data_IF_090434472012
#
_entry.id   IF_090434472012
#
_cell.length_a   1.000
_cell.length_b   1.000
_cell.length_c   1.000
_cell.angle_alpha   90.00
_cell.angle_beta   90.00
_cell.angle_gamma   90.00
#
_symmetry.space_group_name_H-M   'P 1'
#
loop_
_entity.id
_entity.type
_entity.pdbx_description
1 polymer ?
#
# COMPACT_ATOMS: atom_id res chain seq x y z
N UNK A 1 22.27 -7.43 -8.13
CA UNK A 1 22.33 -9.34 -7.70
C UNK A 1 20.55 -10.23 -8.31
N UNK A 2 20.56 -11.34 -8.78
CA UNK A 2 19.72 -11.45 -9.09
C UNK A 2 19.09 -13.20 -8.41
N UNK A 3 17.75 -13.44 -7.91
CA UNK A 3 17.19 -14.51 -7.41
C UNK A 3 16.29 -15.12 -9.00
N UNK A 4 17.27 -16.16 -9.19
CA UNK A 4 16.32 -17.11 -10.18
C UNK A 4 16.71 -18.44 -9.40
N UNK A 5 15.10 -19.41 -9.74
CA UNK A 5 14.52 -20.44 -8.91
C UNK A 5 15.55 -21.22 -7.86
N UNK A 6 15.21 -20.30 -7.01
CA UNK A 6 16.37 -19.85 -5.25
C UNK A 6 17.79 -19.81 -5.30
N UNK A 7 18.31 -19.70 -6.52
CA UNK A 7 19.80 -19.17 -6.90
C UNK A 7 20.37 -18.37 -7.09
N UNK A 8 21.47 -17.02 -6.40
CA UNK A 8 21.62 -15.90 -6.75
C UNK A 8 22.57 -16.26 -7.91
N UNK A 9 22.85 -14.92 -8.44
CA UNK A 9 23.17 -14.87 -9.64
C UNK A 9 23.95 -13.27 -9.73
N UNK A 10 24.88 -13.02 -10.05
CA UNK A 10 25.45 -11.97 -10.37
C UNK A 10 24.20 -10.75 -11.24
N UNK A 11 24.18 -9.34 -11.47
CA UNK A 11 23.05 -9.06 -12.03
C UNK A 11 24.01 -8.65 -13.55
N UNK A 12 25.23 -9.22 -13.74
CA UNK A 12 25.53 -9.16 -15.31
C UNK A 12 25.31 -10.43 -16.05
N UNK A 13 24.48 -11.56 -15.12
CA UNK A 13 24.08 -12.55 -15.91
C UNK A 13 22.75 -12.28 -16.26
N UNK A 14 21.88 -11.26 -16.04
CA UNK A 14 20.91 -10.97 -16.65
C UNK A 14 20.45 -11.07 -17.48
N UNK A 15 20.69 -10.97 -18.61
CA UNK A 15 20.21 -11.15 -20.12
C UNK A 15 20.17 -12.48 -20.20
N UNK A 16 21.19 -13.81 -20.07
CA UNK A 16 21.47 -14.83 -20.14
C UNK A 16 20.06 -15.58 -19.21
N UNK A 17 19.38 -15.13 -18.01
CA UNK A 17 18.69 -15.25 -17.02
C UNK A 17 17.28 -15.16 -18.13
N UNK A 18 17.19 -13.94 -18.66
CA UNK A 18 15.99 -13.76 -18.88
C UNK A 18 15.75 -14.30 -20.51
N UNK A 19 17.10 -14.64 -21.08
CA UNK A 19 16.29 -15.97 -22.10
C UNK A 19 16.14 -17.11 -21.57
N UNK A 20 16.09 -17.61 -20.53
CA UNK A 20 15.26 -18.94 -20.12
C UNK A 20 14.07 -19.09 -19.43
N UNK A 21 14.28 -17.66 -19.39
CA UNK A 21 12.79 -17.09 -18.42
C UNK A 21 11.60 -17.79 -19.02
N UNK A 22 11.35 -17.36 -19.98
CA UNK A 22 10.36 -17.98 -21.02
C UNK A 22 9.92 -19.78 -20.72
N UNK A 23 11.22 -20.23 -21.21
CA UNK A 23 11.10 -21.47 -20.86
C UNK A 23 10.68 -22.36 -19.29
N UNK A 24 10.94 -21.34 -18.53
CA UNK A 24 11.47 -21.82 -17.21
C UNK A 24 9.90 -21.88 -16.84
N UNK A 25 9.16 -20.04 -17.12
CA UNK A 25 7.62 -20.33 -16.42
C UNK A 25 6.78 -20.85 -17.43
N UNK A 26 6.60 -21.24 -18.74
CA UNK A 26 5.82 -22.33 -19.35
C UNK A 26 6.31 -23.58 -18.64
N UNK A 27 7.54 -23.91 -18.20
CA UNK A 27 7.55 -25.69 -17.49
C UNK A 27 6.59 -25.36 -16.21
N UNK A 28 6.58 -24.80 -15.23
CA UNK A 28 6.35 -24.07 -14.13
C UNK A 28 4.78 -24.48 -14.21
N UNK A 29 4.16 -23.69 -15.59
CA UNK A 29 2.75 -23.52 -15.86
C UNK A 29 2.30 -24.86 -15.89
N UNK A 30 3.22 -25.36 -17.14
CA UNK A 30 2.07 -27.14 -17.65
C UNK A 30 2.72 -28.21 -16.30
N UNK A 31 3.73 -27.80 -15.67
CA UNK A 31 3.85 -28.91 -15.16
C UNK A 31 4.11 -29.04 -13.53
N UNK A 32 4.08 -27.73 -12.97
CA UNK A 32 4.04 -26.90 -11.64
C UNK A 32 2.70 -27.50 -11.08
N UNK A 33 2.73 -27.96 -9.79
CA UNK A 33 1.74 -27.65 -8.60
C UNK A 33 1.69 -26.38 -8.05
N UNK A 34 0.90 -25.44 -8.16
CA UNK A 34 0.87 -24.42 -7.96
C UNK A 34 1.37 -24.29 -6.18
N UNK A 35 2.32 -23.54 -5.01
CA UNK A 35 2.29 -24.02 -3.94
C UNK A 35 0.82 -23.53 -3.36
N UNK A 36 0.60 -24.29 -2.14
CA UNK A 36 0.13 -24.71 -1.13
C UNK A 36 -0.29 -22.97 -0.25
N UNK A 37 -1.80 -22.54 -0.11
CA UNK A 37 -1.08 -21.31 0.85
C UNK A 37 -0.94 -21.58 1.93
N UNK A 38 -0.85 -22.72 2.74
CA UNK A 38 -0.45 -23.26 4.02
C UNK A 38 1.07 -23.42 3.95
N UNK A 39 2.07 -24.34 2.86
CA UNK A 39 3.40 -23.87 2.87
C UNK A 39 3.65 -22.25 2.79
N UNK A 40 2.99 -21.73 2.20
CA UNK A 40 3.73 -20.42 1.95
C UNK A 40 3.05 -19.87 3.55
N UNK A 41 2.31 -19.38 3.96
CA UNK A 41 2.17 -19.31 5.38
C UNK A 41 3.04 -19.47 5.99
N UNK A 42 3.41 -20.83 6.57
CA UNK A 42 4.04 -21.67 7.53
C UNK A 42 5.61 -20.83 6.86
N UNK A 43 6.27 -20.52 5.92
CA UNK A 43 7.26 -20.04 5.68
C UNK A 43 7.60 -18.54 5.75
N UNK A 44 6.31 -17.74 5.90
CA UNK A 44 6.10 -16.79 6.64
C UNK A 44 5.96 -16.49 7.86
N UNK A 45 5.87 -17.32 8.47
CA UNK A 45 5.73 -17.68 9.93
C UNK A 45 7.19 -17.46 10.57
N UNK A 46 8.06 -18.78 10.08
CA UNK A 46 9.21 -18.90 9.78
C UNK A 46 9.53 -17.61 9.93
N UNK A 47 9.99 -16.77 8.40
CA UNK A 47 10.39 -15.73 7.95
C UNK A 47 10.17 -14.62 9.06
N UNK A 48 8.77 -14.43 9.81
CA UNK A 48 8.70 -13.33 10.44
C UNK A 48 9.28 -13.68 12.13
N UNK A 49 9.43 -14.64 12.68
CA UNK A 49 9.89 -15.12 13.81
C UNK A 49 11.68 -14.94 13.75
N UNK A 50 11.97 -15.17 12.60
CA UNK A 50 13.80 -14.70 12.21
C UNK A 50 13.89 -13.22 12.24
N UNK A 51 12.97 -12.52 11.30
CA UNK A 51 13.32 -11.37 11.85
C UNK A 51 13.07 -10.56 13.08
N UNK A 52 12.12 -10.73 13.74
CA UNK A 52 12.03 -10.41 15.38
C UNK A 52 13.29 -11.14 15.97
N UNK A 53 14.47 -12.20 15.34
CA UNK A 53 15.49 -12.56 16.18
C UNK A 53 16.73 -11.84 15.16
N UNK A 54 16.55 -10.95 14.43
CA UNK A 54 17.57 -9.62 13.94
C UNK A 54 18.34 -10.45 12.68
N UNK A 55 17.75 -11.06 11.82
CA UNK A 55 18.40 -11.69 10.70
C UNK A 55 18.13 -10.60 9.85
N UNK A 56 17.60 -9.50 9.41
CA UNK A 56 17.80 -8.59 8.74
C UNK A 56 18.20 -7.15 9.28
N UNK A 57 19.01 -7.26 10.40
CA UNK A 57 19.34 -5.80 11.35
C UNK A 57 20.40 -5.42 10.28
N UNK A 58 21.08 -5.82 9.45
CA UNK A 58 22.37 -5.34 8.70
C UNK A 58 21.48 -4.45 7.20
N UNK A 59 21.09 -5.18 6.55
CA UNK A 59 20.10 -4.87 5.73
C UNK A 59 19.44 -3.26 6.24
N UNK A 60 18.59 -3.47 7.32
CA UNK A 60 17.69 -2.18 8.13
C UNK A 60 18.65 -1.16 8.41
N UNK A 61 20.01 -1.09 8.77
CA UNK A 61 20.99 -0.77 9.40
C UNK A 61 21.61 -0.28 8.14
N UNK A 62 21.56 -0.68 6.81
CA UNK A 62 21.76 0.26 5.24
C UNK A 62 20.84 1.25 5.15
N UNK A 63 19.33 1.01 5.57
CA UNK A 63 18.85 1.78 5.26
C UNK A 63 18.74 2.85 6.32
N UNK A 64 19.70 2.70 6.58
CA UNK A 64 19.88 4.46 8.15
C UNK A 64 18.59 4.44 9.32
N UNK A 65 18.59 2.97 9.86
CA UNK A 65 17.49 2.64 10.72
C UNK A 65 18.30 2.91 11.83
N UNK A 66 17.50 3.49 12.82
CA UNK A 66 18.38 2.94 14.73
C UNK A 66 17.81 2.28 15.11
N UNK A 67 18.54 1.39 16.04
CA UNK A 67 18.17 0.08 16.91
C UNK A 67 16.48 0.15 17.53
N UNK A 68 16.01 1.25 18.11
CA UNK A 68 14.81 1.27 18.30
C UNK A 68 13.78 1.54 18.01
N UNK A 69 13.62 2.66 16.53
CA UNK A 69 12.41 2.62 15.84
C UNK A 69 12.19 1.31 15.13
N UNK A 70 13.52 0.97 14.96
CA UNK A 70 13.52 -0.72 13.69
C UNK A 70 12.96 -1.64 14.50
N UNK A 71 13.28 -1.49 16.02
CA UNK A 71 12.15 -3.10 17.01
C UNK A 71 10.65 -3.00 16.37
N UNK A 72 10.39 -1.64 16.67
CA UNK A 72 8.23 -1.60 16.24
C UNK A 72 8.58 -2.23 14.52
N UNK A 73 8.91 -0.97 13.89
CA UNK A 73 8.59 -1.57 12.54
C UNK A 73 8.41 -3.26 12.04
N UNK A 74 10.03 -3.72 13.38
CA UNK A 74 9.57 -5.24 12.17
C UNK A 74 8.70 -5.58 13.55
N UNK A 75 8.52 -5.59 14.40
CA UNK A 75 6.95 -6.04 15.21
C UNK A 75 5.88 -5.66 14.23
N UNK A 76 5.27 -4.32 13.48
CA UNK A 76 4.40 -4.37 12.81
C UNK A 76 4.83 -5.57 11.39
N UNK A 77 5.58 -5.27 10.71
CA UNK A 77 6.24 -6.29 9.86
C UNK A 77 5.76 -7.50 9.97
N UNK A 78 6.60 -8.20 10.97
CA UNK A 78 6.10 -10.04 11.47
C UNK A 78 4.79 -9.89 11.77
N UNK A 79 3.32 -9.17 12.29
CA UNK A 79 2.82 -9.30 12.72
C UNK A 79 1.55 -9.39 11.13
N UNK A 80 1.88 -9.38 10.62
CA UNK A 80 0.92 -9.10 9.46
C UNK A 80 1.83 -10.44 8.38
N UNK A 81 3.01 -11.09 8.76
CA UNK A 81 3.31 -12.34 8.13
C UNK A 81 2.96 -13.41 8.94
N UNK A 82 2.24 -13.21 10.62
CA UNK A 82 2.07 -13.96 11.06
C UNK A 82 0.85 -15.09 11.01
N UNK A 83 1.09 -16.15 10.89
CA UNK A 83 0.11 -17.39 10.37
C UNK A 83 -1.19 -16.86 10.27
N UNK A 84 -1.75 -16.57 11.67
CA UNK A 84 -2.98 -15.97 11.92
C UNK A 84 -3.54 -14.95 11.16
N UNK A 85 -2.42 -14.28 10.91
CA UNK A 85 -2.60 -12.93 9.97
C UNK A 85 -3.16 -13.28 8.55
N UNK A 86 -2.35 -14.31 8.11
CA UNK A 86 -2.38 -14.32 6.58
C UNK A 86 -3.71 -15.43 6.52
N UNK A 87 -3.63 -16.53 6.96
CA UNK A 87 -4.34 -17.41 7.28
C UNK A 87 -6.38 -16.48 7.38
N UNK A 88 -6.44 -15.47 8.12
CA UNK A 88 -7.72 -14.80 7.99
C UNK A 88 -7.51 -13.87 6.66
N UNK A 89 -6.88 -13.50 6.05
CA UNK A 89 -6.65 -12.67 4.64
C UNK A 89 -6.87 -13.67 3.58
N UNK A 90 -6.46 -14.86 3.68
CA UNK A 90 -6.82 -16.05 2.56
C UNK A 90 -8.27 -15.84 2.48
N UNK A 91 -8.52 -16.17 4.11
CA UNK A 91 -10.43 -16.80 4.44
C UNK A 91 -11.11 -15.54 3.51
N UNK A 92 -10.36 -14.12 3.98
CA UNK A 92 -11.18 -13.00 4.06
C UNK A 92 -11.34 -12.74 2.27
N UNK A 93 -10.23 -12.81 1.71
CA UNK A 93 -10.23 -12.33 0.20
C UNK A 93 -10.48 -13.54 -1.05
N UNK A 94 -10.01 -14.75 -0.52
CA UNK A 94 -10.11 -15.87 -1.08
C UNK A 94 -11.63 -17.09 -1.05
N UNK A 95 -11.65 -17.29 0.73
CA UNK A 95 -12.47 -17.82 0.60
C UNK A 95 -11.98 -19.72 1.66
N UNK A 96 -12.40 -20.25 2.58
CA UNK A 96 -12.08 -21.29 3.19
C UNK A 96 -11.65 -22.41 2.25
N UNK A 97 -12.24 -22.23 1.13
CA UNK A 97 -11.80 -23.70 0.44
C UNK A 97 -9.93 -23.38 -0.15
N UNK A 98 -9.61 -22.65 -0.30
CA UNK A 98 -7.90 -22.23 -0.19
C UNK A 98 -6.98 -22.43 0.81
N UNK A 99 -7.77 -22.63 1.58
CA UNK A 99 -6.82 -23.10 2.69
C UNK A 99 -6.71 -24.88 3.23
N UNK A 100 -7.83 -25.59 1.78
CA UNK A 100 -8.22 -26.75 2.20
C UNK A 100 -6.84 -27.75 1.09
N UNK A 101 -6.32 -29.15 1.99
CA UNK A 101 -5.07 -29.15 0.55
C UNK A 101 -6.12 -30.01 -0.39
N UNK A 102 -7.27 -30.81 -0.32
CA UNK A 102 -7.39 -31.24 -1.02
C UNK A 102 -8.77 -30.59 -2.39
N UNK A 103 -8.47 -29.00 -2.25
CA UNK A 103 -8.90 -28.20 -3.39
C UNK A 103 -8.15 -27.92 -4.23
N UNK A 104 -6.85 -27.87 -4.01
CA UNK A 104 -5.55 -27.69 -4.94
C UNK A 104 -4.59 -28.80 -5.39
N UNK A 105 -5.59 -30.13 -4.67
CA UNK A 105 -5.28 -31.04 -5.81
C UNK A 105 -6.43 -31.79 -6.92
N UNK A 106 -7.83 -31.04 -6.66
CA UNK A 106 -8.71 -31.00 -7.68
C UNK A 106 -8.34 -30.42 -8.64
N UNK A 107 -7.98 -29.39 -8.44
CA UNK A 107 -7.46 -28.41 -9.53
C UNK A 107 -6.58 -29.19 -10.89
N UNK A 108 -5.54 -29.91 -10.19
CA UNK A 108 -4.08 -30.06 -11.00
C UNK A 108 -4.40 -31.78 -11.42
N UNK A 109 -5.39 -32.34 -10.84
CA UNK A 109 -5.86 -33.99 -11.27
C UNK A 109 -6.71 -33.92 -12.58
N UNK A 110 -6.04 -34.20 -13.49
CA UNK A 110 -6.97 -34.95 -14.86
C UNK A 110 -8.49 -35.74 -15.08
N UNK A 111 -8.57 -35.58 -13.61
CA UNK A 111 -9.41 -37.30 -13.62
C UNK A 111 -11.10 -35.91 -13.10
N UNK A 112 -11.16 -35.73 -14.27
CA UNK A 112 -12.86 -35.09 -14.44
C UNK A 112 -13.59 -35.88 -14.92
N UNK A 113 -13.93 -37.15 -13.28
CA UNK A 113 -14.79 -38.29 -13.62
C UNK A 113 -15.52 -38.11 -12.82
N UNK A 114 -16.65 -38.25 -12.50
CA UNK A 114 -18.04 -37.23 -11.57
C UNK A 114 -18.35 -38.64 -10.92
N UNK A 115 -17.88 -39.83 -10.72
CA UNK A 115 -18.68 -41.06 -10.55
C UNK A 115 -17.89 -41.80 -9.11
N UNK A 116 -17.35 -41.44 -8.19
CA UNK A 116 -16.55 -41.78 -6.94
C UNK A 116 -16.36 -40.95 -6.39
N UNK A 117 -16.85 -39.69 -4.98
CA UNK A 117 -17.03 -38.85 -4.55
C UNK A 117 -17.80 -39.30 -3.42
N UNK A 118 -17.40 -39.38 -2.22
CA UNK A 118 -18.18 -39.50 -1.08
C UNK A 118 -18.95 -38.39 -0.81
N UNK A 119 -20.13 -37.75 -0.39
CA UNK A 119 -20.54 -36.77 -0.31
C UNK A 119 -20.28 -35.86 0.98
N UNK A 120 -19.33 -35.63 1.25
CA UNK A 120 -18.74 -33.97 1.64
C UNK A 120 -19.06 -32.87 1.08
N UNK A 121 -19.92 -32.06 1.91
CA UNK A 121 -20.45 -30.61 1.79
C UNK A 121 -19.47 -29.74 0.74
N UNK A 122 -20.01 -29.46 -0.45
CA UNK A 122 -18.64 -28.65 -1.63
C UNK A 122 -18.91 -27.49 -1.22
N UNK A 123 -17.96 -26.52 -0.72
CA UNK A 123 -17.36 -25.33 -0.76
C UNK A 123 -16.36 -25.10 -2.20
N UNK A 124 -16.51 -24.03 -3.01
CA UNK A 124 -16.64 -23.12 -3.15
C UNK A 124 -17.06 -23.17 -5.41
N UNK A 125 -17.13 -24.39 -5.58
CA UNK A 125 -17.52 -24.15 -7.00
C UNK A 125 -18.96 -24.25 -6.63
N UNK A 126 -19.83 -22.76 -6.91
CA UNK A 126 -20.91 -22.70 -7.09
C UNK A 126 -21.46 -23.49 -8.55
N UNK A 127 -22.30 -24.23 -7.92
CA UNK A 127 -23.03 -25.10 -9.45
C UNK A 127 -24.30 -23.90 -9.21
N UNK A 128 -23.82 -23.33 -10.38
CA UNK A 128 -25.79 -22.31 -10.60
C UNK A 128 -25.74 -23.11 -11.51
N UNK A 129 -27.43 -23.66 -11.54
CA UNK A 129 -28.18 -23.79 -12.38
C UNK A 129 -29.00 -22.08 -12.59
N UNK A 130 -28.78 -21.57 -14.18
CA UNK A 130 -29.78 -20.61 -14.20
C UNK A 130 -30.65 -20.96 -14.58
N UNK A 131 -31.69 -20.20 -14.06
CA UNK A 131 -33.27 -20.71 -14.42
C UNK A 131 -33.84 -20.94 -15.83
N UNK A 132 -33.36 -20.34 -16.50
CA UNK A 132 -33.38 -20.98 -18.44
C UNK A 132 -32.62 -21.71 -18.93
N UNK A 133 -31.35 -22.52 -18.29
CA UNK A 133 -30.15 -23.27 -18.46
C UNK A 133 -30.99 -25.18 -18.56
N UNK A 134 -31.79 -25.15 -19.38
CA UNK A 134 -32.01 -26.89 -19.97
C UNK A 134 -31.56 -28.38 -18.71
N UNK A 135 -30.95 -27.69 -18.11
CA UNK A 135 -30.28 -28.82 -16.93
C UNK A 135 -29.05 -29.16 -16.81
N UNK A 136 -28.14 -27.74 -17.98
CA UNK A 136 -27.13 -27.92 -17.68
C UNK A 136 -26.46 -27.24 -16.58
N UNK A 137 -25.62 -27.77 -16.16
CA UNK A 137 -24.44 -27.66 -14.74
C UNK A 137 -23.05 -26.84 -15.36
N UNK A 138 -23.07 -25.69 -14.36
CA UNK A 138 -22.34 -24.53 -14.86
C UNK A 138 -21.28 -23.91 -13.40
N UNK A 139 -20.12 -24.57 -13.64
CA UNK A 139 -19.30 -24.48 -12.52
C UNK A 139 -18.79 -23.44 -12.78
N UNK A 140 -17.95 -23.03 -11.85
CA UNK A 140 -17.16 -21.76 -11.54
C UNK A 140 -16.13 -22.02 -10.98
N UNK A 141 -15.05 -21.51 -10.96
CA UNK A 141 -13.82 -21.70 -10.37
C UNK A 141 -13.01 -20.14 -10.19
N UNK A 142 -12.46 -20.02 -9.28
CA UNK A 142 -11.29 -18.99 -8.89
C UNK A 142 -9.94 -19.52 -9.06
N UNK A 143 -8.99 -18.95 -9.90
CA UNK A 143 -7.58 -19.35 -10.80
C UNK A 143 -6.82 -18.35 -10.13
N UNK A 144 -5.39 -18.64 -10.09
CA UNK A 144 -4.56 -17.50 -10.37
C UNK A 144 -4.19 -17.20 -11.88
N UNK A 145 -3.99 -15.67 -12.11
CA UNK A 145 -3.62 -15.34 -12.80
C UNK A 145 -2.94 -15.77 -14.34
N UNK A 146 -2.01 -16.55 -13.27
CA UNK A 146 -0.60 -16.79 -14.05
C UNK A 146 0.56 -16.54 -13.63
N UNK A 147 1.28 -15.65 -14.45
CA UNK A 147 3.02 -14.87 -14.25
C UNK A 147 2.63 -13.50 -13.83
N UNK A 148 2.39 -12.74 -12.08
CA UNK A 148 2.61 -11.86 -12.01
C UNK A 148 3.88 -11.10 -12.00
N UNK A 149 4.21 -9.67 -12.83
CA UNK A 149 5.41 -9.25 -13.13
C UNK A 149 5.36 -8.04 -11.68
N UNK A 150 5.74 -7.65 -10.65
CA UNK A 150 6.14 -6.83 -9.74
C UNK A 150 7.14 -5.56 -10.03
N UNK A 151 6.47 -4.24 -10.27
CA UNK A 151 7.14 -3.31 -10.39
C UNK A 151 7.39 -2.20 -8.79
N UNK A 152 7.78 -2.40 -8.14
CA UNK A 152 7.60 -1.86 -6.46
C UNK A 152 8.13 -0.49 -6.21
N UNK A 153 7.99 0.05 -5.25
CA UNK A 153 8.26 1.38 -5.20
C UNK A 153 9.32 1.25 -3.72
N UNK A 154 10.48 2.26 -3.45
CA UNK A 154 11.57 1.83 -2.86
C UNK A 154 11.47 2.40 -1.78
N UNK A 155 10.60 3.56 -1.33
CA UNK A 155 10.27 4.04 -0.27
C UNK A 155 9.11 3.38 0.89
N UNK A 156 8.78 2.03 0.66
CA UNK A 156 8.45 1.20 1.82
C UNK A 156 9.34 0.31 2.47
N UNK A 157 10.02 -0.33 3.11
CA UNK A 157 10.91 -1.12 3.85
C UNK A 157 10.50 -2.81 3.34
N UNK A 158 10.83 -3.11 2.58
CA UNK A 158 10.25 -4.63 2.35
C UNK A 158 9.13 -5.07 1.94
N UNK A 159 8.21 -3.57 1.13
CA UNK A 159 6.75 -3.87 0.53
C UNK A 159 7.45 -4.84 -0.82
N UNK A 160 8.23 -4.74 -1.66
CA UNK A 160 8.54 -5.50 -2.75
C UNK A 160 8.77 -7.14 -2.42
N UNK A 161 8.66 -7.62 -1.34
CA UNK A 161 8.84 -8.91 -0.66
C UNK A 161 7.61 -9.08 -0.49
N UNK A 162 6.89 -8.09 0.89
CA UNK A 162 5.16 -8.22 0.71
C UNK A 162 4.31 -8.55 -0.74
N UNK A 163 4.81 -8.06 -1.61
CA UNK A 163 3.67 -7.84 -3.15
C UNK A 163 3.66 -9.33 -3.41
N UNK A 164 4.96 -10.04 -3.49
CA UNK A 164 5.19 -11.35 -4.24
C UNK A 164 4.81 -12.25 -3.05
N UNK A 165 4.88 -11.91 -1.93
CA UNK A 165 4.14 -12.90 -0.89
C UNK A 165 2.50 -13.52 -1.07
N UNK A 166 1.83 -12.20 -1.40
CA UNK A 166 0.50 -11.85 -1.65
C UNK A 166 0.48 -12.71 -2.97
N UNK A 167 1.25 -12.20 -4.36
CA UNK A 167 1.06 -13.30 -5.33
C UNK A 167 1.12 -14.57 -5.62
N UNK A 168 1.87 -15.08 -4.46
CA UNK A 168 2.21 -16.77 -3.92
C UNK A 168 0.60 -17.06 -3.42
N UNK A 169 0.52 -16.44 -2.01
CA UNK A 169 -0.77 -16.60 -1.79
C UNK A 169 -2.00 -17.36 -2.80
N UNK A 170 -2.08 -16.19 -3.57
CA UNK A 170 -2.76 -16.15 -4.68
C UNK A 170 -2.56 -17.06 -5.64
N UNK A 171 -1.42 -18.29 -5.50
CA UNK A 171 -1.12 -18.85 -6.32
C UNK A 171 -0.08 -18.85 -7.75
N UNK A 172 0.44 -17.48 -7.82
CA UNK A 172 1.18 -17.40 -9.16
C UNK A 172 2.29 -17.29 -8.83
N UNK A 173 3.41 -17.40 -10.52
CA UNK A 173 4.41 -17.31 -10.18
C UNK A 173 5.29 -15.90 -10.70
N UNK A 174 5.55 -15.24 -9.67
CA UNK A 174 5.97 -13.78 -9.46
C UNK A 174 7.55 -13.28 -10.04
N UNK A 175 7.48 -12.09 -11.20
CA UNK A 175 8.64 -11.80 -11.16
C UNK A 175 8.46 -10.52 -10.53
N UNK A 176 9.73 -10.14 -9.68
CA UNK A 176 10.16 -8.53 -9.42
C UNK A 176 11.20 -8.46 -10.13
N UNK A 177 10.67 -6.51 -10.25
CA UNK A 177 11.76 -6.12 -10.16
C UNK A 177 12.04 -5.02 -9.33
N UNK A 178 13.03 -4.94 -8.64
CA UNK A 178 13.89 -4.60 -7.62
C UNK A 178 13.95 -3.11 -8.15
N UNK A 179 13.42 -2.21 -6.74
CA UNK A 179 13.40 -0.94 -6.57
C UNK A 179 15.02 -0.33 -6.21
N UNK A 180 15.93 0.54 -6.99
CA UNK A 180 17.12 0.66 -6.81
C UNK A 180 17.69 1.40 -5.08
N UNK A 181 16.23 1.66 -4.46
CA UNK A 181 16.12 1.70 -2.88
C UNK A 181 15.95 0.90 -1.96
N UNK A 182 15.90 -0.24 -2.67
CA UNK A 182 15.55 -1.60 -1.50
C UNK A 182 17.22 -2.09 -0.73
N UNK A 183 18.28 -1.60 -0.58
CA UNK A 183 19.09 -1.73 -0.53
C UNK A 183 19.29 -3.81 -0.22
N UNK A 184 18.70 -4.28 -1.06
CA UNK A 184 18.78 -5.74 -1.16
C UNK A 184 18.00 -6.82 0.15
N UNK A 185 17.09 -5.72 1.09
CA UNK A 185 16.26 -6.18 2.15
C UNK A 185 14.98 -6.94 1.21
N UNK A 186 14.87 -6.93 0.26
CA UNK A 186 13.29 -7.56 -0.36
C UNK A 186 14.09 -9.20 -0.97
N UNK A 187 15.04 -8.70 -1.78
CA UNK A 187 16.16 -9.99 -2.14
C UNK A 187 16.06 -11.07 -1.03
N UNK A 188 16.52 -10.23 0.29
CA UNK A 188 17.12 -11.37 1.17
C UNK A 188 15.82 -12.03 2.10
N UNK A 189 15.04 -11.32 1.74
CA UNK A 189 13.61 -11.81 2.33
C UNK A 189 12.90 -12.94 2.03
N UNK A 190 13.38 -12.88 0.16
CA UNK A 190 12.33 -13.91 -0.64
C UNK A 190 13.60 -15.06 -0.78
N UNK A 191 14.59 -14.63 -0.42
CA UNK A 191 15.94 -15.90 -0.39
C UNK A 191 15.65 -16.56 0.43
N UNK A 192 15.16 -15.96 1.95
CA UNK A 192 15.01 -16.66 3.47
C UNK A 192 13.83 -17.37 3.11
N UNK A 193 12.89 -17.17 2.42
CA UNK A 193 11.38 -17.79 2.13
C UNK A 193 11.24 -18.59 1.44
N UNK A 194 11.97 -19.00 0.08
CA UNK A 194 12.50 -19.82 -1.10
C UNK A 194 13.60 -21.07 0.59
N UNK A 195 14.14 -20.44 1.20
CA UNK A 195 15.03 -21.38 1.95
C UNK A 195 14.37 -22.35 3.05
N UNK A 196 12.97 -21.91 3.32
CA UNK A 196 12.14 -22.41 4.31
C UNK A 196 11.32 -23.37 3.06
N UNK A 197 11.03 -22.91 2.34
CA UNK A 197 10.10 -23.81 1.74
C UNK A 197 10.39 -23.65 -0.21
N UNK A 198 11.54 -24.46 -0.44
CA UNK A 198 12.57 -24.63 -1.07
C UNK A 198 11.47 -25.09 -2.42
N UNK A 199 10.18 -25.42 -2.32
CA UNK A 199 9.10 -25.59 -3.78
C UNK A 199 9.09 -24.68 -3.68
N UNK A 200 9.03 -23.40 -3.81
CA UNK A 200 8.44 -21.80 -3.79
C UNK A 200 9.67 -21.49 -5.19
N UNK A 201 10.58 -22.26 -5.25
CA UNK A 201 11.70 -22.01 -6.28
C UNK A 201 11.10 -21.46 -7.39
N UNK A 202 10.68 -22.31 -7.91
CA UNK A 202 10.11 -22.16 -8.90
C UNK A 202 8.75 -21.44 -9.50
N UNK A 203 8.82 -20.32 -8.43
CA UNK A 203 7.56 -19.23 -7.83
C UNK A 203 8.19 -18.33 -8.37
N UNK A 204 8.94 -17.94 -7.64
CA UNK A 204 9.97 -16.68 -7.08
C UNK A 204 10.93 -16.14 -8.30
N UNK A 205 10.98 -15.16 -8.93
CA UNK A 205 12.21 -14.48 -9.93
C UNK A 205 12.38 -13.07 -9.78
N UNK A 206 13.47 -12.42 -8.90
CA UNK A 206 13.67 -11.51 -8.44
C UNK A 206 14.77 -11.19 -9.35
N UNK A 207 14.55 -9.65 -9.86
CA UNK A 207 15.98 -8.73 -10.74
C UNK A 207 16.11 -7.50 -10.50
N UNK A 208 17.65 -7.32 -10.52
CA UNK A 208 17.81 -5.61 -10.09
C UNK A 208 18.29 -5.31 -11.47
N UNK A 209 17.10 -4.98 -11.99
CA UNK A 209 16.95 -4.01 -13.45
C UNK A 209 16.87 -2.85 -12.67
N UNK A 210 17.99 -1.67 -13.80
CA UNK A 210 17.72 -0.71 -13.49
C UNK A 210 16.73 0.11 -13.65
N UNK A 211 16.28 1.03 -13.44
CA UNK A 211 14.64 1.76 -13.96
C UNK A 211 15.16 2.22 -15.64
N UNK A 212 15.94 2.57 -16.04
CA UNK A 212 16.64 2.89 -17.53
C UNK A 212 16.78 1.91 -18.19
N UNK A 213 16.66 0.71 -18.00
CA UNK A 213 16.77 -0.65 -18.52
C UNK A 213 15.55 -0.95 -19.26
N UNK A 214 14.99 0.19 -19.75
CA UNK A 214 13.73 -0.32 -20.31
C UNK A 214 13.35 -1.51 -21.27
N UNK A 215 14.26 -2.14 -22.40
CA UNK A 215 14.65 -3.33 -23.13
C UNK A 215 14.20 -4.79 -21.57
N UNK A 216 14.92 -4.44 -20.39
CA UNK A 216 14.87 -5.76 -20.18
C UNK A 216 12.83 -5.43 -18.93
N UNK A 217 13.24 -4.38 -18.90
CA UNK A 217 11.62 -4.29 -18.30
C UNK A 217 10.52 -4.94 -18.61
N UNK A 218 10.80 -4.59 -20.24
CA UNK A 218 9.41 -4.78 -21.61
C UNK A 218 9.52 -6.23 -21.61
N UNK A 219 10.80 -6.67 -21.67
CA UNK A 219 10.91 -8.27 -21.52
C UNK A 219 10.57 -9.00 -20.56
N UNK A 220 10.09 -8.87 -19.29
CA UNK A 220 9.30 -9.11 -18.36
C UNK A 220 7.96 -8.61 -18.07
N UNK A 221 7.81 -7.67 -18.35
CA UNK A 221 5.96 -7.46 -19.09
C UNK A 221 5.43 -8.45 -20.00
N UNK A 222 6.61 -8.43 -21.07
CA UNK A 222 5.85 -9.71 -22.02
C UNK A 222 5.43 -10.91 -21.34
N UNK A 223 6.26 -11.51 -20.56
CA UNK A 223 5.55 -12.64 -19.76
C UNK A 223 4.79 -12.68 -19.15
N UNK A 224 4.15 -11.76 -18.09
CA UNK A 224 3.18 -11.08 -17.69
C UNK A 224 1.83 -11.68 -17.61
N UNK A 225 0.78 -12.28 -17.02
CA UNK A 225 -0.49 -12.36 -17.30
C UNK A 225 -1.24 -10.94 -16.41
N UNK A 226 -0.24 -10.58 -15.20
CA UNK A 226 -0.96 -9.26 -15.01
C UNK A 226 0.49 -8.30 -14.36
N UNK A 227 0.46 -7.44 -14.56
CA UNK A 227 1.55 -6.49 -13.98
C UNK A 227 1.32 -5.28 -12.55
N UNK A 228 2.01 -5.94 -11.31
CA UNK A 228 1.51 -4.99 -10.18
C UNK A 228 2.32 -3.74 -10.01
N UNK A 229 1.66 -2.86 -10.14
CA UNK A 229 2.68 -1.35 -10.14
C UNK A 229 2.24 -0.69 -9.01
N UNK A 230 3.62 -0.43 -7.72
CA UNK A 230 3.46 0.54 -6.98
C UNK A 230 4.22 1.61 -6.87
N UNK A 231 4.04 2.80 -6.72
CA UNK A 231 4.83 4.00 -7.26
C UNK A 231 3.87 4.94 -7.53
N UNK A 232 4.65 6.15 -7.58
CA UNK A 232 3.66 7.55 -8.08
C UNK A 232 3.27 7.27 -9.56
N UNK A 233 2.34 8.53 -9.40
CA UNK A 233 1.55 9.06 -11.21
C UNK A 233 2.34 8.77 -12.29
N UNK A 234 3.78 8.97 -12.27
CA UNK A 234 4.63 8.87 -13.60
C UNK A 234 5.22 7.78 -13.55
N UNK A 235 5.26 6.67 -13.23
CA UNK A 235 5.64 5.22 -13.03
C UNK A 235 4.64 4.27 -13.27
N UNK A 236 3.40 4.91 -12.99
CA UNK A 236 1.86 4.09 -13.37
C UNK A 236 1.33 4.48 -15.00
N UNK A 237 1.57 5.48 -15.25
CA UNK A 237 1.51 6.06 -16.75
C UNK A 237 2.95 5.89 -17.54
N UNK A 238 4.10 5.36 -16.97
CA UNK A 238 5.09 4.54 -17.96
C UNK A 238 4.31 3.49 -18.09
N UNK A 239 4.12 2.42 -17.20
CA UNK A 239 3.72 1.25 -17.55
C UNK A 239 2.47 1.48 -18.57
N UNK A 240 1.76 1.92 -18.21
CA UNK A 240 0.40 1.49 -18.86
C UNK A 240 0.94 2.01 -20.36
N UNK A 241 1.43 2.76 -20.67
CA UNK A 241 2.14 3.17 -22.38
C UNK A 241 2.96 1.70 -22.48
N UNK A 242 3.57 1.41 -21.84
CA UNK A 242 4.32 0.22 -22.46
C UNK A 242 3.81 -1.73 -21.79
N UNK A 243 2.98 -1.58 -21.30
CA UNK A 243 2.08 -2.78 -20.95
C UNK A 243 1.27 -3.48 -22.04
N UNK A 244 1.37 -4.78 -22.37
CA UNK A 244 1.06 -5.65 -23.60
C UNK A 244 -0.26 -5.56 -23.41
N UNK A 245 -1.01 -5.43 -24.69
CA UNK A 245 -2.52 -5.52 -25.07
C UNK A 245 -3.14 -6.90 -24.08
N UNK A 246 -4.13 -6.84 -23.02
CA UNK A 246 -4.76 -7.52 -22.25
C UNK A 246 -4.48 -8.35 -20.98
N UNK A 247 -2.91 -7.42 -20.77
CA UNK A 247 -2.09 -7.83 -19.72
C UNK A 247 -3.17 -7.06 -18.47
N UNK A 248 -3.50 -7.72 -17.34
CA UNK A 248 -4.52 -6.91 -16.36
C UNK A 248 -3.25 -5.89 -15.62
N UNK A 249 -3.57 -5.04 -15.90
CA UNK A 249 -2.74 -3.96 -14.82
C UNK A 249 -3.66 -3.53 -13.54
N UNK A 250 -2.52 -3.56 -12.61
CA UNK A 250 -3.16 -3.66 -11.00
C UNK A 250 -2.03 -2.79 -10.42
N UNK A 251 -2.87 -1.52 -10.26
CA UNK A 251 -2.40 -0.32 -9.88
C UNK A 251 -2.47 0.25 -8.69
N UNK A 252 -1.13 0.29 -7.70
CA UNK A 252 -1.13 1.05 -5.78
C UNK A 252 -0.84 2.05 -6.52
N UNK A 253 -0.90 3.34 -6.47
CA UNK A 253 -0.76 4.20 -7.24
C UNK A 253 -0.27 5.28 -6.03
N UNK A 254 -0.05 6.59 -6.62
CA UNK A 254 0.25 7.65 -5.33
C UNK A 254 -1.27 8.06 -4.47
N UNK A 255 -1.60 8.14 -3.49
CA UNK A 255 -2.68 8.63 -2.51
C UNK A 255 -2.46 10.23 -1.58
N UNK A 256 -3.24 10.84 -1.16
CA UNK A 256 -3.48 11.80 -0.46
C UNK A 256 -4.76 11.33 0.69
N UNK A 257 -3.61 11.20 2.06
CA UNK A 257 -4.41 11.25 3.22
C UNK A 257 -3.94 12.15 4.14
N UNK A 258 -5.26 13.04 4.83
CA UNK A 258 -5.38 14.01 5.18
C UNK A 258 -6.34 13.94 6.59
N UNK A 259 -6.35 14.78 7.79
CA UNK A 259 -6.97 15.23 8.74
C UNK A 259 -8.55 15.76 8.55
N UNK A 260 -9.32 15.82 9.06
CA UNK A 260 -10.55 16.71 9.14
C UNK A 260 -11.24 17.01 10.58
N UNK A 261 -11.06 18.14 11.30
CA UNK A 261 -11.23 18.63 12.36
C UNK A 261 -12.30 19.39 12.38
N UNK A 262 -13.61 18.91 13.18
CA UNK A 262 -14.33 20.07 13.39
C UNK A 262 -13.93 20.81 14.94
N UNK A 263 -15.07 21.80 15.33
CA UNK A 263 -14.67 22.32 16.74
C UNK A 263 -14.76 21.03 17.52
N UNK A 264 -15.66 20.58 18.38
CA UNK A 264 -15.72 19.79 18.68
C UNK A 264 -14.22 18.97 18.89
N UNK A 265 -13.64 18.33 17.67
CA UNK A 265 -12.30 17.49 17.42
C UNK A 265 -11.43 18.37 17.95
N UNK A 266 -11.29 19.67 18.56
CA UNK A 266 -9.69 20.43 18.59
C UNK A 266 -9.34 19.84 20.31
N UNK A 267 -9.39 18.96 20.37
CA UNK A 267 -8.98 18.37 21.96
C UNK A 267 -7.21 18.29 21.87
N UNK A 268 -6.95 17.91 23.16
CA UNK A 268 -5.23 18.16 23.42
C UNK A 268 -5.12 16.54 22.80
N UNK A 269 -5.95 15.42 23.55
CA UNK A 269 -5.77 14.48 23.08
C UNK A 269 -5.59 13.88 21.69
N UNK A 270 -6.37 14.86 20.85
CA UNK A 270 -6.74 14.28 19.38
C UNK A 270 -5.31 15.20 18.62
N UNK A 271 -5.11 16.38 18.85
CA UNK A 271 -4.06 16.55 18.40
C UNK A 271 -2.55 16.41 18.88
N UNK A 272 -2.62 15.71 19.79
CA UNK A 272 -1.07 14.61 20.45
C UNK A 272 -1.01 13.82 19.36
N UNK A 273 -2.07 12.73 19.03
CA UNK A 273 -2.14 11.70 18.89
C UNK A 273 -2.33 12.17 16.86
N UNK A 274 -2.30 13.21 16.45
CA UNK A 274 -2.26 13.57 14.80
C UNK A 274 -0.32 13.85 15.18
N UNK A 275 -0.41 14.79 16.28
CA UNK A 275 1.13 15.28 15.91
C UNK A 275 1.94 14.31 15.79
N UNK A 276 1.90 13.09 16.64
CA UNK A 276 2.43 11.72 16.48
C UNK A 276 2.62 11.26 15.48
N UNK A 277 1.46 10.90 14.98
CA UNK A 277 1.35 10.31 13.12
C UNK A 277 2.20 11.07 12.32
N UNK A 278 1.98 12.09 12.43
CA UNK A 278 2.53 13.57 11.20
C UNK A 278 4.11 13.21 11.43
N UNK A 279 4.59 13.22 12.57
CA UNK A 279 6.23 12.72 12.58
C UNK A 279 6.61 11.37 12.48
N UNK A 280 6.03 10.59 13.16
CA UNK A 280 6.25 8.72 13.18
C UNK A 280 6.34 8.80 11.50
N UNK A 281 5.33 8.84 11.06
CA UNK A 281 5.10 8.65 9.48
C UNK A 281 6.25 9.52 8.51
N UNK A 282 6.82 10.50 9.32
CA UNK A 282 7.37 11.71 8.35
C UNK A 282 6.77 11.90 7.07
N UNK A 283 5.58 11.48 7.06
CA UNK A 283 4.61 11.90 6.04
C UNK A 283 4.93 11.08 4.25
N UNK A 284 5.45 10.18 4.67
CA UNK A 284 6.05 9.14 3.89
C UNK A 284 5.02 8.01 2.72
N UNK A 285 4.82 7.83 3.88
CA UNK A 285 3.19 6.72 3.49
C UNK A 285 2.06 7.52 3.25
N UNK A 286 1.49 6.81 1.98
CA UNK A 286 -0.10 6.66 1.06
C UNK A 286 -0.98 7.52 2.66
N UNK A 287 -1.02 6.51 3.54
CA UNK A 287 -1.67 6.91 4.67
C UNK A 287 -1.60 7.75 5.44
N UNK A 288 -0.60 8.69 5.46
CA UNK A 288 0.26 9.95 6.47
C UNK A 288 -0.45 10.99 6.20
N UNK A 289 -1.00 12.02 6.55
CA UNK A 289 -1.27 13.34 6.87
C UNK A 289 -0.46 14.15 6.18
N UNK A 290 -0.99 14.95 4.92
CA UNK A 290 -0.55 15.63 3.93
C UNK A 290 -1.11 17.28 4.85
N UNK A 291 -2.24 16.86 5.00
CA UNK A 291 -3.32 18.10 4.83
C UNK A 291 -4.04 18.27 6.47
N UNK A 292 -4.58 19.16 6.99
CA UNK A 292 -5.36 19.32 8.09
C UNK A 292 -6.61 20.32 7.97
N UNK A 293 -7.21 19.50 7.20
CA UNK A 293 -8.37 20.71 6.84
C UNK A 293 -9.38 20.61 8.04
N UNK A 294 -10.03 21.97 8.42
CA UNK A 294 -10.64 22.60 10.01
C UNK A 294 -12.03 23.24 8.70
N UNK A 295 -12.84 22.64 9.30
CA UNK A 295 -14.20 22.68 9.25
C UNK A 295 -15.03 24.28 9.75
N UNK A 296 -14.66 25.20 8.84
CA UNK A 296 -14.09 26.24 9.14
C UNK A 296 -14.51 27.10 7.70
N UNK A 297 -15.76 28.36 7.80
CA UNK A 297 -16.80 28.21 6.42
C UNK A 297 -16.59 30.18 6.81
N UNK A 298 -15.93 30.30 6.10
CA UNK A 298 -15.36 31.60 5.82
C UNK A 298 -16.90 32.66 5.22
N UNK A 299 -18.08 31.93 4.79
CA UNK A 299 -18.76 32.37 3.93
C UNK A 299 -20.27 32.51 5.00
N UNK A 300 -20.49 32.11 6.08
CA UNK A 300 -21.58 32.16 6.65
C UNK A 300 -21.95 33.48 7.37
N UNK A 301 -21.48 34.73 7.62
CA UNK A 301 -21.61 35.19 7.93
C UNK A 301 -22.12 36.79 7.53
N UNK A 302 -21.93 36.79 5.95
CA UNK A 302 -22.78 37.87 5.27
C UNK A 302 -22.21 39.09 5.67
N UNK A 303 -20.68 39.27 5.72
CA UNK A 303 -20.23 40.70 6.70
C UNK A 303 -18.67 40.08 5.73
N UNK A 304 -18.53 41.45 5.32
CA UNK A 304 -16.65 41.37 5.03
C UNK A 304 -15.88 41.19 6.17
N UNK A 305 -16.17 40.75 7.31
CA UNK A 305 -15.25 40.22 8.52
C UNK A 305 -15.33 39.02 8.30
N UNK A 306 -16.01 38.16 7.40
CA UNK A 306 -16.33 36.27 7.65
C UNK A 306 -15.09 35.83 7.34
N UNK A 307 -14.15 36.57 6.47
CA UNK A 307 -12.63 36.06 6.11
C UNK A 307 -11.88 36.26 6.96
N UNK A 308 -12.09 37.76 7.94
CA UNK A 308 -11.32 37.87 8.93
C UNK A 308 -11.51 36.74 10.35
N UNK A 309 -12.75 36.71 10.07
CA UNK A 309 -12.65 35.34 11.33
C UNK A 309 -12.32 34.29 11.09
N UNK A 310 -12.65 33.82 9.38
CA UNK A 310 -12.23 32.29 9.64
C UNK A 310 -10.47 32.61 9.78
N UNK A 311 -9.95 33.44 9.35
CA UNK A 311 -8.49 33.44 9.25
C UNK A 311 -8.09 33.67 11.00
N UNK A 312 -8.35 33.97 11.42
CA UNK A 312 -8.20 34.11 13.36
C UNK A 312 -8.61 33.06 13.26
N UNK A 313 -9.39 31.92 12.97
CA UNK A 313 -9.86 30.52 13.68
C UNK A 313 -8.76 29.68 12.90
N UNK A 314 -8.37 29.94 11.86
CA UNK A 314 -6.85 29.09 11.36
C UNK A 314 -6.00 29.42 11.71
N UNK A 315 -5.12 30.80 12.21
CA UNK A 315 -4.36 31.34 12.65
C UNK A 315 -3.92 30.46 14.51
N UNK A 316 -5.16 30.96 15.26
CA UNK A 316 -5.11 30.29 16.57
C UNK A 316 -5.23 28.68 16.54
N UNK A 317 -5.93 28.28 15.38
CA UNK A 317 -5.47 26.79 15.57
C UNK A 317 -3.94 26.37 15.43
N UNK A 318 -3.40 26.97 14.27
CA UNK A 318 -1.82 27.24 13.89
C UNK A 318 -0.93 27.09 15.19
N UNK A 319 -1.27 28.64 15.87
CA UNK A 319 -0.74 28.66 17.22
C UNK A 319 -0.63 27.76 18.07
N UNK A 320 -1.80 26.83 18.50
CA UNK A 320 -1.82 25.73 19.15
C UNK A 320 -1.31 24.33 19.25
N UNK A 321 -1.54 24.10 17.71
CA UNK A 321 -0.98 23.18 17.62
C UNK A 321 0.59 22.80 17.10
N UNK A 322 0.98 24.22 16.74
CA UNK A 322 2.61 23.85 16.44
C UNK A 322 3.35 23.45 17.56
N UNK A 323 3.01 24.02 18.96
CA UNK A 323 3.83 23.74 20.41
C UNK A 323 3.92 22.34 20.56
N UNK A 324 2.78 21.79 20.17
CA UNK A 324 2.35 19.89 19.88
C UNK A 324 2.87 19.51 18.68
N UNK A 325 3.05 19.77 17.94
CA UNK A 325 4.10 19.06 16.79
C UNK A 325 5.44 19.14 17.67
N UNK A 326 5.94 20.86 17.81
CA UNK A 326 7.35 20.51 18.43
C UNK A 326 7.62 19.53 18.96
N UNK A 327 6.89 19.35 20.11
CA UNK A 327 6.20 18.43 21.30
C UNK A 327 6.80 16.76 20.73
N UNK A 328 5.93 16.91 19.56
CA UNK A 328 6.40 15.28 18.88
C UNK A 328 7.95 14.93 18.50
N UNK A 329 8.27 16.27 17.69
CA UNK A 329 9.58 15.79 17.32
C UNK A 329 10.40 15.93 18.31
N UNK A 330 10.34 16.34 19.32
CA UNK A 330 11.24 16.20 20.43
C UNK A 330 11.89 14.75 21.22
N UNK A 331 10.41 14.00 20.59
CA UNK A 331 10.11 12.81 21.12
C UNK A 331 10.57 11.58 20.24
N UNK A 332 10.59 11.86 18.92
CA UNK A 332 10.95 11.40 18.03
C UNK A 332 12.10 11.25 17.32
N UNK A 333 12.86 10.45 16.83
CA UNK A 333 14.28 10.07 16.04
C UNK A 333 14.76 11.15 15.31
N UNK A 334 15.93 11.89 15.56
CA UNK A 334 16.11 13.18 14.17
C UNK A 334 15.95 12.55 13.05
N UNK A 335 15.60 13.87 11.98
CA UNK A 335 15.90 13.35 10.81
C UNK A 335 17.58 13.29 10.33
N UNK A 336 17.90 12.63 9.53
CA UNK A 336 19.42 12.36 9.56
C UNK A 336 19.75 13.59 8.14
N UNK A 337 20.85 13.67 7.94
CA UNK A 337 21.64 15.16 7.35
C UNK A 337 20.95 15.81 5.95
N UNK A 338 20.81 14.50 4.58
CA UNK A 338 20.38 14.36 3.72
C UNK A 338 18.59 15.05 3.63
N UNK A 339 17.74 14.39 4.99
CA UNK A 339 16.44 14.62 4.31
C UNK A 339 16.23 16.05 5.59
N UNK A 340 17.19 16.36 6.41
CA UNK A 340 16.97 18.10 6.98
C UNK A 340 17.26 19.08 5.43
N UNK A 341 18.26 18.47 5.37
CA UNK A 341 18.46 19.71 3.70
C UNK A 341 17.84 19.75 3.04
N UNK A 342 16.93 18.77 2.56
CA UNK A 342 15.98 18.88 1.31
C UNK A 342 14.63 19.42 2.31
N UNK A 343 14.32 19.28 3.17
CA UNK A 343 13.06 19.52 3.79
C UNK A 343 13.49 21.54 3.92
N UNK A 344 15.09 21.67 4.43
CA UNK A 344 15.33 22.86 4.59
C UNK A 344 15.07 23.63 3.14
N UNK A 345 15.96 23.19 2.01
CA UNK A 345 15.82 23.84 0.52
C UNK A 345 14.33 23.81 0.30
N UNK A 346 13.17 23.05 0.67
CA UNK A 346 12.33 23.03 0.49
C UNK A 346 11.22 24.36 1.08
N UNK A 347 11.53 24.27 2.40
CA UNK A 347 10.83 25.32 3.35
C UNK A 347 11.53 26.82 2.67
N UNK A 348 13.01 27.11 2.47
CA UNK A 348 13.40 28.52 1.81
C UNK A 348 13.08 28.80 0.36
N UNK A 349 12.92 27.55 -0.73
CA UNK A 349 12.17 28.15 -1.69
C UNK A 349 10.93 28.58 -1.30
N UNK A 350 9.73 27.62 -0.94
CA UNK A 350 8.43 28.19 -0.48
C UNK A 350 8.36 29.72 -0.12
N UNK A 351 9.74 29.78 1.20
CA UNK A 351 9.22 31.05 1.61
C UNK A 351 9.79 32.39 0.57
N UNK A 352 10.59 32.29 -0.05
CA UNK A 352 10.88 32.91 -1.26
C UNK A 352 9.89 33.17 -2.22
N UNK A 353 9.07 32.22 -2.68
CA UNK A 353 8.13 32.46 -3.16
C UNK A 353 6.51 33.02 -2.49
N UNK A 354 6.50 32.62 -1.65
CA UNK A 354 5.51 33.54 -0.55
C UNK A 354 6.12 35.51 -0.89
N UNK A 355 7.59 35.50 -0.36
CA UNK A 355 7.93 36.76 -0.82
C UNK A 355 7.92 37.78 -1.82
N UNK A 356 7.81 36.70 -3.12
CA UNK A 356 8.25 37.46 -4.55
C UNK A 356 6.17 37.61 -4.14
N UNK A 357 5.46 37.40 -3.85
CA UNK A 357 3.96 37.26 -4.33
C UNK A 357 2.84 36.73 -5.06
N UNK A 358 3.90 35.29 -4.89
CA UNK A 358 3.08 34.01 -5.59
C UNK A 358 2.77 33.00 -5.18
N UNK A 359 2.19 33.42 -3.83
CA UNK A 359 1.14 32.51 -3.27
C UNK A 359 0.91 33.10 -1.69
N UNK A 360 -0.67 33.05 -1.26
CA UNK A 360 -1.01 33.10 -0.35
C UNK A 360 -1.32 32.45 0.80
N UNK A 361 0.21 32.33 1.53
CA UNK A 361 0.74 31.56 2.61
C UNK A 361 1.16 31.82 3.93
N UNK A 362 0.72 31.81 5.09
CA UNK A 362 1.52 31.80 6.05
C UNK A 362 2.35 30.86 6.32
N UNK A 363 3.86 30.77 6.98
CA UNK A 363 4.16 29.79 7.70
C UNK A 363 4.99 30.32 8.52
N UNK A 364 4.10 29.05 9.82
CA UNK A 364 4.88 28.72 11.24
C UNK A 364 5.91 28.03 10.98
N UNK A 365 6.58 28.45 12.01
CA UNK A 365 7.92 27.67 12.04
C UNK A 365 8.47 27.20 13.56
N UNK A 366 8.54 25.84 13.74
CA UNK A 366 8.69 25.36 14.83
C UNK A 366 10.16 25.00 14.76
N UNK A 367 10.44 23.89 16.03
CA UNK A 367 11.79 23.38 15.66
C UNK A 367 11.61 22.22 15.36
N UNK A 368 12.47 21.58 13.98
CA UNK A 368 12.34 20.94 13.19
C UNK A 368 10.98 20.14 12.48
N UNK A 369 9.85 21.23 12.50
CA UNK A 369 8.67 21.18 12.23
C UNK A 369 8.19 22.51 11.49
N UNK A 370 7.34 22.46 10.52
CA UNK A 370 6.48 24.05 10.06
C UNK A 370 4.82 23.41 10.02
N UNK A 371 3.78 24.50 10.04
CA UNK A 371 2.95 24.46 9.71
C UNK A 371 2.70 25.77 8.37
N UNK A 372 2.05 25.20 7.40
CA UNK A 372 1.70 26.18 6.12
C UNK A 372 0.66 26.22 6.17
N UNK A 373 -0.42 27.59 6.34
CA UNK A 373 -1.49 28.10 6.47
C UNK A 373 -1.99 28.44 4.79
N UNK A 374 -2.71 27.54 4.06
CA UNK A 374 -3.28 28.13 2.67
C UNK A 374 -4.83 28.63 3.00
N UNK A 375 -5.12 29.57 2.36
CA UNK A 375 -6.25 29.83 2.13
C UNK A 375 -7.33 28.75 1.07
N UNK A 376 -6.81 28.33 -0.01
CA UNK A 376 -7.42 26.81 -0.34
C UNK A 376 -7.81 25.74 -0.30
N UNK A 377 -8.97 25.36 -0.30
CA UNK A 377 -9.19 24.15 0.31
C UNK A 377 -8.78 22.86 0.02
N UNK A 378 -7.71 22.67 -1.22
CA UNK A 378 -7.74 21.66 -1.69
C UNK A 378 -6.62 20.55 -1.40
N UNK A 379 -7.16 19.34 -1.60
CA UNK A 379 -6.22 18.56 -0.98
C UNK A 379 -4.41 18.31 -1.57
N UNK A 380 -3.77 18.51 -1.03
CA UNK A 380 -2.25 18.27 -2.02
C UNK A 380 -1.18 17.68 -0.97
N UNK A 381 -0.10 17.70 -1.93
CA UNK A 381 0.95 17.17 -0.59
C UNK A 381 1.50 18.07 0.03
N UNK A 382 2.18 18.00 1.06
CA UNK A 382 3.27 18.62 1.91
C UNK A 382 3.88 18.71 1.82
N UNK A 383 5.44 20.00 2.57
CA UNK A 383 6.89 19.44 2.24
C UNK A 383 7.48 18.40 2.77
N UNK A 384 6.35 17.54 3.29
CA UNK A 384 6.27 16.14 4.24
C UNK A 384 7.57 16.26 5.66
N UNK A 385 8.03 15.35 6.23
CA UNK A 385 9.10 15.76 7.43
C UNK A 385 8.43 16.48 8.46
N UNK A 386 7.32 16.01 8.76
CA UNK A 386 6.59 17.44 10.26
C UNK A 386 6.08 18.55 9.40
N UNK A 387 6.18 18.91 8.32
CA UNK A 387 5.96 20.38 7.62
C UNK A 387 4.32 19.96 7.27
N UNK A 388 3.45 20.27 7.92
CA UNK A 388 1.89 20.22 7.74
C UNK A 388 1.29 20.96 6.83
N UNK A 389 0.17 20.99 6.23
CA UNK A 389 -0.88 22.33 5.20
C UNK A 389 -1.51 22.21 6.39
N UNK A 390 -2.38 23.25 6.71
CA UNK A 390 -3.16 23.64 7.35
C UNK A 390 -4.44 24.86 6.25
N UNK A 391 -5.67 24.01 6.26
CA UNK A 391 -6.44 24.74 4.90
C UNK A 391 -8.11 25.02 5.70
N UNK A 392 -9.02 25.78 5.22
CA UNK A 392 -10.36 25.89 5.47
C UNK A 392 -11.13 24.50 4.54
N UNK A 393 -11.73 24.20 5.47
CA UNK A 393 -12.62 23.25 4.61
C UNK A 393 -13.80 22.85 4.79
N UNK A 394 -14.85 23.65 4.66
CA UNK A 394 -16.38 23.53 5.37
C UNK A 394 -17.17 22.81 4.75
N UNK A 395 -17.92 21.84 5.66
CA UNK A 395 -18.54 20.73 5.32
C UNK A 395 -18.99 20.90 4.09
N UNK A 396 -20.15 21.92 4.09
CA UNK A 396 -21.00 22.22 2.86
C UNK A 396 -19.84 21.39 1.58
N UNK A 397 -18.46 22.11 1.60
CA UNK A 397 -17.74 22.09 0.19
C UNK A 397 -17.23 20.89 0.51
N UNK A 398 -16.82 20.15 1.45
CA UNK A 398 -16.48 18.99 1.15
C UNK A 398 -16.16 17.74 0.27
N UNK A 399 -17.54 17.37 -0.24
CA UNK A 399 -18.05 16.75 -1.00
C UNK A 399 -18.01 17.01 -2.25
N UNK A 400 -17.87 18.44 -2.70
CA UNK A 400 -17.64 18.91 -4.38
C UNK A 400 -15.67 18.89 -4.68
N UNK A 401 -15.15 19.80 -3.17
CA UNK A 401 -13.70 19.35 -3.08
C UNK A 401 -13.17 18.47 -3.29
N UNK A 402 -13.09 17.15 -3.03
CA UNK A 402 -12.41 15.85 -2.62
C UNK A 402 -12.78 15.14 -3.40
N UNK A 403 -14.24 15.36 -4.62
CA UNK A 403 -14.53 14.64 -5.55
C UNK A 403 -13.41 14.83 -6.79
N UNK A 404 -13.36 16.08 -6.75
CA UNK A 404 -12.26 16.16 -7.71
C UNK A 404 -10.78 15.79 -7.58
N UNK A 405 -10.52 15.29 -6.50
CA UNK A 405 -9.03 14.24 -6.62
C UNK A 405 -9.92 12.71 -5.94
N UNK A 406 -10.79 12.37 -6.37
CA UNK A 406 -11.20 11.01 -5.89
C UNK A 406 -10.49 10.10 -5.65
N UNK A 407 -9.90 9.47 -7.01
CA UNK A 407 -9.56 8.33 -7.79
C UNK A 407 -7.81 8.43 -6.46
N UNK A 408 -7.33 9.49 -6.12
CA UNK A 408 -6.22 9.35 -5.40
C UNK A 408 -6.35 10.12 -3.64
N UNK A 409 -7.56 9.97 -3.34
CA UNK A 409 -7.70 10.10 -1.66
C UNK A 409 -7.79 8.60 -0.98
N UNK A 410 -7.65 8.30 -0.21
CA UNK A 410 -7.39 7.52 0.60
C UNK A 410 -8.09 7.24 2.09
N UNK A 411 -7.04 7.64 3.53
CA UNK A 411 -7.25 7.67 4.35
C UNK A 411 -7.73 9.37 5.15
N UNK A 412 -8.75 9.31 6.28
CA UNK A 412 -9.17 10.36 7.00
C UNK A 412 -8.79 10.34 8.18
N UNK A 413 -8.04 11.26 9.10
CA UNK A 413 -8.10 11.06 10.67
C UNK A 413 -9.07 12.19 10.68
N UNK A 414 -9.84 11.39 11.65
CA UNK A 414 -11.29 12.23 11.68
C UNK A 414 -11.60 12.10 13.27
N UNK A 415 -11.51 14.36 13.25
CA UNK A 415 -11.35 14.63 14.76
C UNK A 415 -12.90 15.56 14.88
N UNK A 416 -13.39 14.60 15.54
CA UNK A 416 -15.33 14.86 15.45
C UNK A 416 -15.58 15.12 16.91
N UNK A 417 -16.82 15.66 17.01
CA UNK A 417 -17.65 15.16 18.10
C UNK A 417 -18.47 13.73 17.58
N UNK A 418 -19.05 13.21 18.96
CA UNK A 418 -19.60 11.60 18.87
C UNK A 418 -20.88 11.59 17.40
N UNK A 419 -21.79 12.84 18.10
CA UNK A 419 -22.84 13.49 16.79
C UNK A 419 -22.25 13.54 15.93
N UNK A 420 -21.33 13.93 15.15
CA UNK A 420 -21.11 14.31 14.07
C UNK A 420 -20.42 13.30 13.26
N UNK A 421 -20.23 12.31 13.86
CA UNK A 421 -19.26 11.43 13.36
C UNK A 421 -19.35 10.33 12.23
N UNK A 422 -20.90 10.13 12.57
CA UNK A 422 -21.49 8.92 11.29
C UNK A 422 -21.98 10.08 9.74
N UNK A 423 -22.35 10.98 10.46
CA UNK A 423 -22.90 11.90 9.02
C UNK A 423 -21.73 12.34 8.01
N UNK A 424 -20.52 12.58 8.96
CA UNK A 424 -18.83 12.81 8.26
C UNK A 424 -18.44 12.03 7.69
N UNK A 425 -18.19 10.75 8.33
CA UNK A 425 -18.24 9.16 7.96
C UNK A 425 -18.76 8.85 6.41
N UNK A 426 -19.83 8.98 6.17
CA UNK A 426 -20.97 8.89 5.05
C UNK A 426 -20.64 9.92 4.17
N UNK A 427 -19.99 11.26 4.48
CA UNK A 427 -20.25 11.90 3.67
C UNK A 427 -19.12 11.67 2.97
N UNK A 428 -17.35 11.51 3.41
CA UNK A 428 -16.26 11.29 3.45
C UNK A 428 -16.10 9.94 2.09
N UNK A 429 -17.08 9.10 2.39
CA UNK A 429 -16.97 8.33 1.70
C UNK A 429 -17.49 8.61 0.46
N UNK A 430 -18.77 8.94 0.80
CA UNK A 430 -18.99 9.50 -0.48
C UNK A 430 -18.46 10.71 -1.59
N UNK A 431 -17.13 11.25 -0.53
CA UNK A 431 -16.34 11.65 -1.95
C UNK A 431 -15.28 11.12 -1.78
N UNK A 432 -15.32 9.71 -1.76
CA UNK A 432 -14.39 8.79 -2.83
C UNK A 432 -13.31 8.42 -1.38
N UNK A 433 -13.07 8.72 -0.16
CA UNK A 433 -12.34 8.22 1.05
C UNK A 433 -12.77 6.85 0.63
N UNK A 434 -11.81 6.11 1.22
CA UNK A 434 -11.79 4.04 1.92
C UNK A 434 -11.88 4.15 3.09
N UNK A 435 -11.01 5.16 3.98
CA UNK A 435 -10.45 4.84 5.11
C UNK A 435 -10.83 5.94 6.03
N UNK A 436 -11.85 5.35 7.33
CA UNK A 436 -11.83 6.78 7.83
C UNK A 436 -11.10 6.15 9.37
N UNK A 437 -10.65 7.00 10.31
CA UNK A 437 -9.81 6.37 10.95
C UNK A 437 -9.71 7.53 12.29
N UNK A 438 -9.44 7.06 13.61
CA UNK A 438 -9.04 7.99 14.50
C UNK A 438 -7.04 8.65 14.16
N UNK A 439 -7.10 9.91 14.61
CA UNK A 439 -6.07 10.45 14.00
C UNK A 439 -5.05 10.12 14.00
N UNK A 440 -4.25 9.02 15.62
CA UNK A 440 -3.57 8.32 15.83
C UNK A 440 -3.23 7.51 15.26
N UNK A 441 -4.13 6.62 14.23
CA UNK A 441 -4.49 5.12 13.80
C UNK A 441 -4.38 5.28 12.51
N UNK A 442 -4.24 6.34 11.57
CA UNK A 442 -4.18 6.37 10.27
C UNK A 442 -3.28 5.75 9.35
N UNK A 443 -2.32 5.45 9.74
CA UNK A 443 -1.56 4.61 9.06
C UNK A 443 -0.98 2.87 10.02
N UNK A 444 -1.83 2.61 11.00
CA UNK A 444 -1.98 1.23 11.12
C UNK A 444 -2.29 0.58 10.12
N UNK A 445 -2.01 -0.34 9.83
CA UNK A 445 -2.25 -1.58 9.16
C UNK A 445 -2.30 -3.06 9.52
N UNK A 446 -3.38 -3.89 9.19
CA UNK A 446 -3.41 -5.12 9.49
C UNK A 446 -3.17 -5.84 8.16
N UNK A 447 -3.13 -7.40 8.36
CA UNK A 447 -3.18 -8.20 7.07
C UNK A 447 -4.18 -8.14 6.28
N UNK A 448 -5.84 -7.81 7.25
CA UNK A 448 -7.23 -7.69 6.72
C UNK A 448 -7.50 -6.65 6.26
N UNK A 449 -6.29 -5.70 5.92
CA UNK A 449 -6.68 -4.25 5.44
C UNK A 449 -7.29 -3.97 3.87
N UNK A 450 -8.36 -3.75 3.50
CA UNK A 450 -8.12 -3.71 2.15
C UNK A 450 -6.91 -2.43 1.39
N UNK A 451 -6.33 -3.12 0.27
CA UNK A 451 -5.48 -1.70 0.01
C UNK A 451 -6.21 -0.76 -0.46
N UNK A 452 -6.13 0.33 -0.66
CA UNK A 452 -7.09 1.34 -1.43
C UNK A 452 -8.59 1.08 -1.96
N UNK A 453 -9.24 0.14 -1.16
CA UNK A 453 -10.55 -0.37 -0.92
C UNK A 453 -10.76 -1.65 -2.15
N UNK A 454 -9.58 -1.83 -2.51
CA UNK A 454 -9.50 -3.25 -2.86
C UNK A 454 -8.75 -4.73 -2.21
N UNK A 455 -8.77 -6.23 -2.60
CA UNK A 455 -8.73 -7.13 -1.67
C UNK A 455 -7.16 -7.43 -2.76
N UNK A 456 -6.01 -7.51 -2.66
CA UNK A 456 -4.92 -7.54 -3.42
C UNK A 456 -5.24 -9.36 -3.92
N UNK A 457 -5.09 -10.38 -3.29
CA UNK A 457 -5.40 -11.44 -3.59
C UNK A 457 -6.27 -11.88 -4.63
N UNK A 458 -7.94 -11.46 -4.27
CA UNK A 458 -8.96 -10.94 -5.43
C UNK A 458 -8.38 -10.65 -6.87
N UNK A 459 -7.48 -9.77 -6.79
CA UNK A 459 -6.96 -9.20 -8.01
C UNK A 459 -5.59 -9.40 -8.54
N UNK A 460 -5.54 -10.90 -7.80
CA UNK A 460 -4.37 -11.31 -8.12
C UNK A 460 -4.86 -12.96 -9.19
N UNK A 461 -6.45 -13.33 -9.29
CA UNK A 461 -6.62 -13.92 -9.67
C UNK A 461 -7.99 -13.96 -10.53
N UNK A 462 -8.09 -14.71 -11.44
CA UNK A 462 -9.58 -14.57 -12.16
C UNK A 462 -10.55 -15.75 -12.43
N UNK A 463 -12.01 -15.48 -12.65
CA UNK A 463 -13.20 -17.00 -12.63
C UNK A 463 -12.72 -17.87 -13.58
N UNK A 464 -12.68 -19.01 -13.74
CA UNK A 464 -12.97 -19.62 -15.12
C UNK A 464 -14.11 -20.67 -15.09
N UNK A 465 -14.68 -20.93 -15.84
CA UNK A 465 -15.83 -21.46 -16.37
C UNK A 465 -16.10 -23.11 -16.99
N UNK A 466 -16.32 -24.00 -16.41
CA UNK A 466 -16.65 -24.94 -17.30
C UNK A 466 -18.29 -25.22 -17.59
N UNK A 467 -18.87 -25.91 -18.42
CA UNK A 467 -20.30 -25.85 -18.78
C UNK A 467 -20.40 -27.46 -19.43
N UNK A 468 -21.39 -28.30 -18.84
CA UNK A 468 -21.47 -29.37 -18.98
C UNK A 468 -22.61 -29.41 -20.09
#
# INVERSE_FOLDING_TARGET
>A
MILHQGIRYDSKQQNELLDCLEANLNETLAHGTPPLPRIIIDACESLATKALNGLFNEELAGLGFEVGPMAQRIEEAASIMRKESLEAKVLEELGPEYLNDSYNSAILTDNLCPSSIPQLSPAPCRTLTPPYDHGRTLTKQRVPLGVLFHIAAGNVDGLPAFSVMEGLLAGNINILKLPSADNGLSLRMLEELVKEAPELAPYVYVFDTPSDDLPAILRMAGFADGIVVWGGEGAVETIRKFAPPGVKLIEWGHKLSFAYITEQGITDANLKALAHHIIETRQLLCSSCQTVFLDVDPENDGRESANDITMSKLVDFCERFLPILENAVTESVPLDIGSTAQVTLRLYTQTLEDHAGHTDRKIFRGRGCSITLCEEGSPELSPQFGNVLVKPLPRKRLLPTLRKKKSFLQTVGLLCGEDEREELTNLLFRAGIIRVTGPGSMSHTTALDAHDGEYPLIRYTRIVETRD
#
